data_IF_971669270426
#
_entry.id   IF_971669270426
#
_cell.length_a   1.000
_cell.length_b   1.000
_cell.length_c   1.000
_cell.angle_alpha   90.00
_cell.angle_beta   90.00
_cell.angle_gamma   90.00
#
_symmetry.space_group_name_H-M   'P 1'
#
loop_
_entity.id
_entity.type
_entity.pdbx_description
1 polymer ?
#
# COMPACT_ATOMS: atom_id res chain seq x y z
N UNK A 1 7.41 -2.04 -12.73
CA UNK A 1 7.71 -3.62 -13.69
C UNK A 1 9.39 -3.46 -14.22
N UNK A 2 9.54 -2.17 -14.83
CA UNK A 2 10.77 -2.09 -15.58
C UNK A 2 11.92 -1.94 -14.74
N UNK A 3 11.97 -1.10 -13.50
CA UNK A 3 12.73 -1.30 -12.65
C UNK A 3 13.07 -2.51 -11.46
N UNK A 4 11.70 -3.29 -11.27
CA UNK A 4 11.71 -4.90 -10.36
C UNK A 4 12.52 -5.68 -11.77
N UNK A 5 11.71 -5.44 -12.86
CA UNK A 5 12.58 -6.49 -14.02
C UNK A 5 14.20 -6.68 -13.40
N UNK A 6 14.53 -5.21 -14.25
CA UNK A 6 16.41 -5.12 -13.67
C UNK A 6 16.92 -5.21 -12.87
N UNK A 7 15.97 -5.02 -11.68
CA UNK A 7 16.88 -5.66 -10.29
C UNK A 7 16.48 -7.36 -9.97
N UNK A 8 16.14 -8.09 -10.74
CA UNK A 8 15.46 -9.54 -10.77
C UNK A 8 14.98 -9.69 -9.24
N UNK A 9 13.69 -9.08 -9.04
CA UNK A 9 12.84 -9.04 -7.92
C UNK A 9 11.41 -8.71 -8.58
N UNK A 10 10.50 -9.45 -7.14
CA UNK A 10 9.38 -8.82 -8.12
C UNK A 10 8.86 -7.56 -6.99
N UNK A 11 7.59 -7.27 -7.90
CA UNK A 11 7.14 -5.64 -7.39
C UNK A 11 6.89 -5.43 -6.24
N UNK A 12 6.30 -6.56 -5.11
CA UNK A 12 6.19 -6.61 -3.87
C UNK A 12 7.37 -6.27 -2.67
N UNK A 13 8.72 -6.54 -3.47
CA UNK A 13 9.76 -6.02 -2.88
C UNK A 13 10.86 -4.86 -3.11
N UNK A 14 10.03 -3.87 -3.90
CA UNK A 14 10.44 -2.64 -4.11
C UNK A 14 9.98 -2.13 -3.17
N UNK A 15 11.04 -0.95 -2.74
CA UNK A 15 10.64 0.38 -1.95
C UNK A 15 9.80 1.25 -2.51
N UNK A 16 8.16 0.78 -2.94
CA UNK A 16 7.69 1.59 -3.67
C UNK A 16 6.41 1.93 -2.87
N UNK A 17 5.64 2.50 -2.92
CA UNK A 17 4.36 3.11 -2.34
C UNK A 17 3.14 4.13 -2.92
N UNK A 18 2.33 3.80 -2.91
CA UNK A 18 1.11 4.64 -3.67
C UNK A 18 0.50 5.45 -2.60
N UNK A 19 -0.05 6.61 -3.16
CA UNK A 19 -1.22 7.26 -1.98
C UNK A 19 -1.86 8.18 -2.82
N UNK A 20 -3.45 7.81 -2.07
CA UNK A 20 -4.50 8.73 -2.38
C UNK A 20 -5.08 9.44 -1.90
N UNK A 21 -4.21 10.56 -0.96
CA UNK A 21 -4.30 11.33 -0.05
C UNK A 21 -5.60 12.07 0.07
N UNK A 22 -6.66 11.93 -1.18
CA UNK A 22 -7.69 13.24 -1.08
C UNK A 22 -8.25 12.08 -2.50
N UNK A 23 -9.24 10.97 -2.33
CA UNK A 23 -9.23 10.56 -2.99
C UNK A 23 -10.97 11.09 -3.26
N UNK A 24 -11.48 11.57 -4.51
CA UNK A 24 -12.65 12.07 -4.91
C UNK A 24 -13.80 11.25 -5.53
N UNK A 25 -13.51 9.93 -6.51
CA UNK A 25 -13.97 9.48 -7.36
C UNK A 25 -13.92 8.11 -7.00
N UNK A 26 -14.85 7.53 -7.22
CA UNK A 26 -14.87 5.71 -7.44
C UNK A 26 -13.73 4.91 -8.24
N UNK A 27 -12.92 5.69 -9.49
CA UNK A 27 -11.80 5.44 -10.08
C UNK A 27 -10.78 5.23 -9.07
N UNK A 28 -10.52 6.04 -7.88
CA UNK A 28 -9.50 6.06 -7.13
C UNK A 28 -9.48 4.94 -6.13
N UNK A 29 -10.70 4.83 -5.76
CA UNK A 29 -10.73 3.07 -5.19
C UNK A 29 -10.57 1.75 -5.98
N UNK A 30 -10.65 1.80 -7.50
CA UNK A 30 -10.04 1.03 -8.24
C UNK A 30 -8.55 1.03 -8.43
N UNK A 31 -8.10 2.13 -8.57
CA UNK A 31 -6.78 2.38 -8.83
C UNK A 31 -6.35 1.85 -7.40
N UNK A 32 -6.39 2.63 -6.28
CA UNK A 32 -6.05 1.72 -5.26
C UNK A 32 -6.32 0.37 -5.05
N UNK A 33 -7.20 -0.43 -5.44
CA UNK A 33 -7.16 -1.54 -5.24
C UNK A 33 -6.32 -2.48 -6.37
N UNK A 34 -6.12 -2.06 -7.33
CA UNK A 34 -4.85 -2.31 -8.14
C UNK A 34 -3.77 -2.45 -7.45
N UNK A 35 -3.18 -0.95 -7.32
CA UNK A 35 -1.83 -0.96 -6.71
C UNK A 35 -1.40 -1.82 -5.57
N UNK A 36 -2.68 -2.26 -4.80
CA UNK A 36 -2.60 -3.43 -3.56
C UNK A 36 -2.33 -4.61 -4.47
N UNK A 37 -3.18 -5.16 -5.58
CA UNK A 37 -3.35 -6.10 -6.31
C UNK A 37 -2.21 -6.70 -6.63
N UNK A 38 -1.36 -5.63 -7.23
CA UNK A 38 -0.10 -5.57 -7.85
C UNK A 38 1.40 -5.44 -6.93
N UNK A 39 1.12 -5.77 -5.34
CA UNK A 39 2.30 -5.73 -4.53
C UNK A 39 2.53 -4.43 -4.29
N UNK A 40 2.25 -3.24 -3.58
CA UNK A 40 2.36 -2.12 -3.38
C UNK A 40 1.56 -1.77 -2.10
N UNK A 41 2.29 -1.06 -0.87
CA UNK A 41 1.31 0.07 0.16
C UNK A 41 0.94 0.61 -0.39
N UNK A 42 -0.62 1.02 -0.45
CA UNK A 42 -1.06 2.15 -0.76
C UNK A 42 -1.86 2.95 0.38
N UNK A 43 -1.71 3.71 0.58
CA UNK A 43 -2.08 4.90 1.04
C UNK A 43 -3.25 5.36 0.64
N UNK A 44 -4.59 5.52 1.44
CA UNK A 44 -5.34 6.74 1.21
C UNK A 44 -6.25 7.38 2.34
N UNK A 45 -6.16 8.74 1.82
CA UNK A 45 -6.41 9.46 3.42
C UNK A 45 -8.02 9.60 3.67
N UNK A 46 -8.54 9.22 3.23
CA UNK A 46 -10.37 9.00 3.82
C UNK A 46 -10.82 7.56 4.31
N UNK A 47 -11.52 7.73 5.18
CA UNK A 47 -11.95 6.31 5.68
C UNK A 47 -12.73 5.68 4.58
N UNK A 48 -12.15 4.36 4.47
CA UNK A 48 -13.05 3.76 3.36
C UNK A 48 -14.48 3.26 3.50
N UNK A 49 -15.42 3.20 3.45
CA UNK A 49 -16.74 2.97 3.47
C UNK A 49 -16.97 1.12 3.51
N UNK A 50 -15.87 0.79 4.04
CA UNK A 50 -15.91 -0.98 4.45
C UNK A 50 -15.38 -1.01 5.39
N UNK A 51 -15.07 -0.05 6.90
CA UNK A 51 -13.91 -0.22 8.07
C UNK A 51 -15.27 -0.70 8.97
N UNK A 52 -16.56 -0.68 8.86
CA UNK A 52 -17.44 -0.64 9.52
C UNK A 52 -17.53 -2.16 9.83
N UNK A 53 -16.85 -3.32 8.91
CA UNK A 53 -16.88 -4.76 9.05
C UNK A 53 -15.37 -5.14 9.38
N UNK A 54 -15.29 -5.00 10.43
CA UNK A 54 -14.24 -5.72 11.04
C UNK A 54 -12.81 -7.18 9.91
N UNK A 55 -13.72 -7.76 9.48
CA UNK A 55 -13.24 -8.80 8.31
C UNK A 55 -12.96 -8.10 7.25
N UNK A 56 -13.52 -6.97 6.81
CA UNK A 56 -13.53 -6.67 5.70
C UNK A 56 -11.73 -5.65 5.93
N UNK A 57 -12.17 -5.16 7.07
CA UNK A 57 -10.81 -3.93 7.47
C UNK A 57 -9.61 -5.23 7.22
N UNK A 58 -9.50 -5.89 8.16
CA UNK A 58 -8.53 -6.81 8.45
C UNK A 58 -8.15 -7.58 7.07
N UNK A 59 -8.81 -7.82 5.61
CA UNK A 59 -8.70 -8.37 4.70
C UNK A 59 -7.91 -7.43 4.09
N UNK A 60 -8.33 -6.36 3.68
CA UNK A 60 -7.62 -5.34 3.17
C UNK A 60 -6.60 -4.64 3.31
N UNK A 61 -6.17 -4.83 4.99
CA UNK A 61 -5.05 -4.09 5.44
C UNK A 61 -4.12 -4.89 5.81
N UNK A 62 -4.21 -6.07 6.19
CA UNK A 62 -3.53 -7.24 6.93
C UNK A 62 -3.60 -8.55 5.60
N UNK A 63 -4.26 -9.36 5.79
CA UNK A 63 -4.39 -10.30 5.24
C UNK A 63 -4.24 -10.57 3.71
N UNK A 64 -4.55 -9.50 3.20
CA UNK A 64 -3.76 -9.49 1.77
C UNK A 64 -2.57 -9.16 1.33
N UNK A 65 -1.75 -8.75 2.25
CA UNK A 65 -0.46 -8.94 1.96
C UNK A 65 0.06 -10.14 1.80
N UNK A 66 -0.21 -11.42 2.30
CA UNK A 66 -0.03 -12.99 2.20
C UNK A 66 -0.25 -13.33 1.05
N UNK A 67 -1.17 -12.54 0.38
CA UNK A 67 -1.39 -13.16 -0.89
C UNK A 67 -0.74 -12.21 -2.02
N UNK A 68 -0.83 -10.95 -2.25
CA UNK A 68 -0.30 -10.09 -3.15
C UNK A 68 1.37 -9.41 -2.62
N UNK A 69 1.63 -9.25 -1.15
CA UNK A 69 2.68 -8.50 -0.79
C UNK A 69 2.20 -6.99 -0.44
N UNK A 70 0.75 -6.28 -1.51
CA UNK A 70 0.82 -5.36 -1.04
C UNK A 70 -0.52 -5.02 -0.15
N UNK A 71 -1.06 -4.04 0.25
CA UNK A 71 -1.90 -3.73 1.27
C UNK A 71 -2.48 -2.54 1.45
N UNK A 72 -3.61 -2.03 1.79
CA UNK A 72 -4.25 -0.26 2.52
C UNK A 72 -3.35 -0.11 3.55
N UNK A 73 -3.24 0.96 3.74
CA UNK A 73 -2.82 2.38 4.73
C UNK A 73 -3.98 3.18 4.76
N UNK A 74 -5.22 2.99 5.66
CA UNK A 74 -5.84 4.21 5.77
C UNK A 74 -5.35 4.98 7.02
N UNK A 75 -5.10 6.06 6.65
CA UNK A 75 -4.75 7.41 7.73
C UNK A 75 -4.77 8.25 7.27
N UNK A 76 -6.50 9.45 7.71
CA UNK A 76 -6.41 10.83 7.44
C UNK A 76 -5.64 11.84 7.48
N UNK A 77 -4.49 11.61 8.69
CA UNK A 77 -3.72 12.59 8.96
C UNK A 77 -2.79 12.57 8.21
N UNK A 78 -2.30 14.03 7.48
CA UNK A 78 -1.41 13.86 6.43
C UNK A 78 0.19 13.59 7.09
N UNK A 79 0.74 13.90 8.50
CA UNK A 79 2.07 13.80 9.28
C UNK A 79 1.80 12.32 9.27
N UNK A 80 1.08 11.89 9.86
CA UNK A 80 0.96 10.44 10.37
C UNK A 80 0.99 9.48 8.77
N UNK A 81 0.24 9.39 7.76
CA UNK A 81 0.09 8.84 6.81
C UNK A 81 1.54 8.82 6.28
N UNK A 82 2.23 10.14 6.24
CA UNK A 82 3.94 10.43 5.47
C UNK A 82 4.94 9.19 6.07
N UNK A 83 5.01 9.16 7.59
CA UNK A 83 5.34 8.67 8.62
C UNK A 83 5.26 6.66 8.55
N UNK A 84 4.11 6.19 8.14
CA UNK A 84 3.79 5.46 7.80
C UNK A 84 4.01 5.11 6.34
N UNK A 85 3.95 6.10 5.54
CA UNK A 85 4.43 5.76 4.60
C UNK A 85 6.22 5.33 4.33
N UNK A 86 6.93 6.17 4.85
CA UNK A 86 8.24 6.24 5.01
C UNK A 86 8.98 4.71 5.93
N UNK A 87 7.97 4.70 6.26
CA UNK A 87 7.56 3.07 7.32
C UNK A 87 7.87 2.10 6.53
N UNK A 88 7.02 2.04 5.57
CA UNK A 88 6.68 0.79 4.64
C UNK A 88 7.52 0.76 3.55
N UNK A 89 8.45 2.26 2.85
CA UNK A 89 9.11 2.37 1.84
C UNK A 89 10.80 1.50 2.92
N UNK A 90 10.60 2.14 3.91
CA UNK A 90 12.08 1.52 4.81
C UNK A 90 12.12 -0.05 5.54
N UNK A 91 11.07 -0.76 5.31
CA UNK A 91 11.01 -1.80 5.65
C UNK A 91 11.13 -2.76 4.24
N UNK A 92 10.90 -2.17 2.97
CA UNK A 92 10.74 -2.89 2.05
C UNK A 92 12.60 -3.07 1.60
N UNK A 93 13.18 -1.52 1.85
CA UNK A 93 14.92 -1.16 2.09
C UNK A 93 15.43 -2.25 2.68
N UNK A 94 15.51 -2.27 4.06
CA UNK A 94 15.57 -3.59 4.74
C UNK A 94 15.24 -4.75 3.87
N UNK A 95 14.21 -5.34 3.59
CA UNK A 95 14.06 -6.76 2.64
C UNK A 95 14.93 -6.39 1.04
N UNK A 96 15.63 -5.82 1.37
CA UNK A 96 16.89 -5.80 -0.38
C UNK A 96 18.03 -5.39 0.62
N UNK A 97 18.07 -5.52 1.90
CA UNK A 97 19.54 -5.26 2.59
C UNK A 97 20.03 -3.80 2.35
N UNK A 98 18.94 -3.09 2.01
CA UNK A 98 19.53 -1.69 1.64
C UNK A 98 19.34 -0.70 3.30
N UNK A 99 20.82 0.13 3.81
CA UNK A 99 20.00 0.35 5.04
C UNK A 99 19.12 1.89 5.10
#
# INVERSE_FOLDING_TARGET
>A
MALANYLGVDINQMPVVASAPEPTSEKAVSIGTYAVAAGLPTHVGVMLPVMGSALVAKVLTQTVKDLTGGYFIVEPDPDKAADMLLQALNDRRKGLGLV
#
